data_IF_108089134076
#
_entry.id   IF_108089134076
#
_cell.length_a   1.000
_cell.length_b   1.000
_cell.length_c   1.000
_cell.angle_alpha   90.00
_cell.angle_beta   90.00
_cell.angle_gamma   90.00
#
_symmetry.space_group_name_H-M   'P 1'
#
loop_
_entity.id
_entity.type
_entity.pdbx_description
1 polymer ?
#
# COMPACT_ATOMS: atom_id res chain seq x y z
N UNK A 1 -20.17 -2.27 -11.01
CA UNK A 1 -19.16 -2.22 -11.74
C UNK A 1 -18.46 -1.37 -12.14
N UNK A 2 -18.91 -0.06 -12.74
CA UNK A 2 -18.21 1.06 -13.76
C UNK A 2 -16.96 1.82 -12.61
N UNK A 3 -16.92 1.90 -10.91
CA UNK A 3 -16.14 2.14 -10.43
C UNK A 3 -15.22 1.53 -10.27
N UNK A 4 -15.27 0.20 -10.05
CA UNK A 4 -14.49 -0.68 -10.20
C UNK A 4 -12.72 -0.62 -11.41
N UNK A 5 -13.87 -0.69 -12.63
CA UNK A 5 -12.74 -0.61 -13.74
C UNK A 5 -12.04 0.89 -13.48
N UNK A 6 -12.93 1.81 -13.32
CA UNK A 6 -12.00 2.81 -13.04
C UNK A 6 -11.26 3.05 -11.55
N UNK A 7 -10.91 2.26 -10.61
CA UNK A 7 -9.95 2.19 -9.58
C UNK A 7 -9.05 1.76 -10.14
N UNK A 8 -9.51 0.50 -11.20
CA UNK A 8 -7.97 -0.38 -11.36
C UNK A 8 -7.67 0.48 -12.48
N UNK A 9 -7.96 0.84 -13.00
CA UNK A 9 -7.36 1.98 -14.49
C UNK A 9 -6.69 2.90 -13.92
N UNK A 10 -6.91 3.45 -12.98
CA UNK A 10 -5.53 4.29 -12.06
C UNK A 10 -4.76 4.02 -11.54
N UNK A 11 -4.63 2.87 -10.47
CA UNK A 11 -3.56 1.94 -10.07
C UNK A 11 -3.05 1.42 -11.35
N UNK A 12 -3.13 0.99 -12.53
CA UNK A 12 -2.80 1.25 -13.90
C UNK A 12 -1.48 2.35 -14.44
N UNK A 13 -2.30 3.25 -14.37
CA UNK A 13 -1.80 4.36 -14.42
C UNK A 13 -0.84 4.84 -13.15
N UNK A 14 -0.67 4.59 -12.02
CA UNK A 14 0.28 4.85 -11.29
C UNK A 14 1.47 3.64 -11.87
N UNK A 15 0.90 2.58 -11.94
CA UNK A 15 2.13 1.76 -12.48
C UNK A 15 2.82 1.85 -13.90
N UNK A 16 2.21 2.55 -14.40
CA UNK A 16 2.73 3.17 -15.77
C UNK A 16 3.64 4.62 -15.10
N UNK A 17 3.10 5.73 -14.36
CA UNK A 17 4.30 6.58 -13.45
C UNK A 17 5.30 6.04 -13.10
N UNK A 18 5.17 4.98 -12.37
CA UNK A 18 6.01 4.58 -11.44
C UNK A 18 7.34 3.93 -12.30
N UNK A 19 7.09 2.94 -13.70
CA UNK A 19 7.60 2.07 -14.41
C UNK A 19 8.39 3.37 -15.09
N UNK A 20 7.69 4.02 -15.89
CA UNK A 20 8.74 5.50 -16.25
C UNK A 20 9.37 6.02 -15.59
N UNK A 21 9.49 6.53 -14.06
CA UNK A 21 10.31 7.06 -13.18
C UNK A 21 11.26 5.58 -12.69
N UNK A 22 11.27 4.35 -12.78
CA UNK A 22 11.95 3.61 -12.33
C UNK A 22 13.15 3.13 -14.05
N UNK A 23 12.37 3.76 -15.17
CA UNK A 23 13.30 3.51 -16.71
C UNK A 23 14.25 5.19 -16.46
N UNK A 24 14.01 5.90 -16.13
CA UNK A 24 14.71 7.26 -15.96
C UNK A 24 15.49 6.61 -14.67
N UNK A 25 15.35 6.33 -13.42
CA UNK A 25 16.57 5.76 -12.20
C UNK A 25 17.54 5.48 -13.05
N UNK A 26 17.16 3.96 -14.22
CA UNK A 26 18.13 3.00 -14.78
C UNK A 26 18.95 3.84 -15.59
N UNK A 27 18.27 4.58 -16.32
CA UNK A 27 18.90 5.83 -17.58
C UNK A 27 20.05 6.70 -16.97
N UNK A 28 19.72 7.06 -15.67
CA UNK A 28 20.61 8.04 -15.05
C UNK A 28 22.05 7.10 -14.44
N UNK A 29 21.95 6.03 -14.90
CA UNK A 29 23.86 5.29 -14.66
C UNK A 29 23.91 5.11 -15.80
N UNK A 30 23.85 5.37 -17.07
CA UNK A 30 24.15 5.76 -19.00
C UNK A 30 24.43 7.28 -18.62
N UNK A 31 23.64 7.97 -18.23
CA UNK A 31 23.82 9.31 -18.50
C UNK A 31 23.71 10.33 -17.53
N UNK A 32 24.30 11.39 -17.14
CA UNK A 32 23.91 12.07 -15.91
C UNK A 32 22.58 13.01 -16.34
N UNK A 33 21.21 13.44 -15.51
CA UNK A 33 20.27 14.21 -15.14
C UNK A 33 20.63 15.29 -15.03
N UNK A 34 20.38 16.32 -15.98
CA UNK A 34 21.07 17.92 -14.87
C UNK A 34 19.83 18.17 -14.29
N UNK A 35 19.93 19.01 -13.11
CA UNK A 35 19.13 19.31 -12.35
C UNK A 35 18.20 18.13 -11.62
N UNK A 36 18.06 17.12 -11.87
CA UNK A 36 18.02 15.62 -10.90
C UNK A 36 18.52 15.18 -9.63
N UNK A 37 17.97 15.26 -8.85
CA UNK A 37 18.62 14.12 -7.53
C UNK A 37 18.40 12.79 -7.64
N UNK A 38 19.19 12.09 -8.21
CA UNK A 38 19.11 10.18 -7.73
C UNK A 38 18.08 9.88 -6.81
N UNK A 39 18.44 10.21 -5.50
CA UNK A 39 17.66 9.97 -4.31
C UNK A 39 16.38 10.18 -4.68
N UNK A 40 16.05 11.60 -4.62
CA UNK A 40 14.49 12.40 -5.21
C UNK A 40 13.76 11.18 -5.83
N UNK A 41 14.00 10.97 -6.99
CA UNK A 41 13.41 9.87 -8.27
C UNK A 41 13.12 8.68 -7.32
N UNK A 42 14.20 7.65 -6.71
CA UNK A 42 14.24 6.87 -6.05
C UNK A 42 13.43 6.70 -4.77
N UNK A 43 13.20 7.76 -4.25
CA UNK A 43 11.98 7.65 -3.31
C UNK A 43 10.63 8.26 -4.24
N UNK A 44 10.68 9.09 -5.14
CA UNK A 44 9.44 8.61 -6.08
C UNK A 44 8.65 8.05 -6.51
N UNK A 45 9.54 6.94 -6.98
CA UNK A 45 9.74 5.59 -7.72
C UNK A 45 8.90 4.48 -6.56
N UNK A 46 9.62 4.93 -5.68
CA UNK A 46 9.28 3.65 -4.63
C UNK A 46 7.63 3.77 -4.20
N UNK A 47 7.40 5.03 -3.71
CA UNK A 47 6.04 5.65 -3.02
C UNK A 47 5.41 5.53 -4.32
N UNK A 48 5.41 5.74 -5.37
CA UNK A 48 4.48 5.69 -6.12
C UNK A 48 4.26 4.16 -6.97
N UNK A 49 5.26 3.38 -6.73
CA UNK A 49 5.00 2.05 -7.26
C UNK A 49 4.49 1.51 -6.11
N UNK A 50 4.06 1.58 -4.69
CA UNK A 50 3.71 0.85 -3.61
C UNK A 50 2.61 1.47 -2.95
N UNK A 51 3.05 2.55 -3.17
CA UNK A 51 1.14 3.22 -2.38
C UNK A 51 0.04 3.49 -3.53
N UNK A 52 0.77 3.87 -4.72
CA UNK A 52 -0.04 4.47 -6.14
C UNK A 52 -0.02 3.29 -6.82
N UNK A 53 0.46 2.06 -6.97
CA UNK A 53 0.11 1.04 -7.82
C UNK A 53 -0.30 0.11 -6.49
N UNK A 54 0.33 -0.70 -5.97
CA UNK A 54 0.12 -1.86 -5.45
C UNK A 54 -0.78 -1.48 -4.63
N UNK A 55 -1.04 -0.75 -3.24
CA UNK A 55 -1.87 -0.58 -2.42
C UNK A 55 -3.09 -0.34 -2.81
N UNK A 56 -3.11 0.89 -3.94
CA UNK A 56 -4.59 1.12 -4.65
C UNK A 56 -5.21 0.18 -5.47
N UNK A 57 -4.54 -0.47 -6.07
CA UNK A 57 -4.91 -1.88 -6.44
C UNK A 57 -5.18 -2.93 -5.43
N UNK A 58 -4.82 -3.52 -4.68
CA UNK A 58 -5.34 -3.95 -3.31
C UNK A 58 -6.70 -3.40 -2.74
N UNK A 59 -6.64 -2.31 -2.21
CA UNK A 59 -7.77 -1.21 -1.89
C UNK A 59 -9.11 -1.95 -2.93
N UNK A 60 -8.73 -1.30 -4.18
CA UNK A 60 -9.96 -1.73 -5.56
C UNK A 60 -9.89 -3.45 -5.18
N UNK A 61 -9.39 -4.45 -5.19
CA UNK A 61 -9.52 -5.39 -5.15
C UNK A 61 -10.61 -5.97 -3.63
N UNK A 62 -9.93 -5.66 -2.61
CA UNK A 62 -10.48 -5.88 -1.51
C UNK A 62 -11.78 -5.56 -1.50
N UNK A 63 -12.27 -4.20 -1.39
CA UNK A 63 -13.37 -3.80 -1.08
C UNK A 63 -14.44 -4.76 -2.07
N UNK A 64 -14.16 -4.18 -3.83
CA UNK A 64 -15.21 -5.82 -4.29
C UNK A 64 -15.57 -7.04 -3.79
N UNK A 65 -13.95 -7.54 -3.33
CA UNK A 65 -14.19 -9.15 -2.96
C UNK A 65 -14.28 -9.36 -1.57
N UNK A 66 -14.50 -8.87 -0.65
CA UNK A 66 -14.80 -8.77 0.52
C UNK A 66 -16.04 -7.52 1.19
N UNK A 67 -16.57 -6.62 0.67
CA UNK A 67 -17.86 -5.85 1.33
C UNK A 67 -18.90 -6.23 0.06
N UNK A 68 -20.05 -6.74 1.12
CA UNK A 68 -21.20 -6.91 0.68
C UNK A 68 -22.04 -6.19 -0.57
N UNK A 69 -22.40 -6.62 -1.13
CA UNK A 69 -23.42 -5.52 -1.89
C UNK A 69 -24.40 -4.79 -1.30
N UNK A 70 -25.05 -4.98 -0.14
CA UNK A 70 -25.46 -4.16 0.95
C UNK A 70 -25.24 -2.67 0.80
N UNK A 71 -23.79 -2.61 1.36
CA UNK A 71 -22.97 -2.03 2.03
C UNK A 71 -22.44 -0.90 1.24
N UNK A 72 -23.02 0.68 1.19
CA UNK A 72 -22.80 1.83 0.42
C UNK A 72 -21.24 1.79 0.24
N UNK A 73 -20.93 1.94 -0.86
CA UNK A 73 -19.33 2.27 -1.42
C UNK A 73 -19.00 3.20 -1.82
N UNK A 74 -19.70 4.11 -1.54
CA UNK A 74 -19.57 6.51 -1.41
C UNK A 74 -18.46 6.06 -0.74
N UNK A 75 -18.33 6.16 0.04
CA UNK A 75 -17.02 6.62 1.53
C UNK A 75 -16.28 6.03 0.99
N UNK A 76 -16.32 4.58 0.30
CA UNK A 76 -14.80 3.90 -0.11
C UNK A 76 -14.12 5.01 -1.34
N UNK A 77 -15.21 5.30 -2.32
CA UNK A 77 -14.75 6.13 -3.24
C UNK A 77 -14.37 7.57 -3.28
N UNK A 78 -15.04 8.19 -1.82
CA UNK A 78 -14.02 8.87 -1.60
C UNK A 78 -12.66 9.23 -0.77
N UNK A 79 -12.51 7.79 0.00
CA UNK A 79 -11.53 7.37 0.41
C UNK A 79 -10.65 7.20 -0.69
N UNK A 80 -11.07 6.42 -1.69
CA UNK A 80 -9.87 6.18 -2.45
C UNK A 80 -9.33 7.52 -3.56
N UNK A 81 -10.42 8.41 -4.02
CA UNK A 81 -9.52 9.37 -4.61
C UNK A 81 -9.14 10.52 -3.29
N UNK A 82 -9.27 10.77 -2.27
CA UNK A 82 -8.37 11.52 -1.34
C UNK A 82 -6.78 10.67 -1.41
N UNK A 83 -6.78 9.32 -1.10
CA UNK A 83 -5.24 8.47 -1.33
C UNK A 83 -5.13 8.63 -2.37
N UNK A 84 -5.63 8.77 -3.59
CA UNK A 84 -5.10 9.15 -4.81
C UNK A 84 -4.55 10.70 -4.87
N UNK A 85 -4.91 11.26 -4.19
CA UNK A 85 -4.74 13.16 -3.89
C UNK A 85 -3.15 13.28 -3.24
N UNK A 86 -3.44 12.07 -2.37
CA UNK A 86 -2.04 12.05 -1.81
C UNK A 86 -0.86 11.45 -2.06
N UNK A 87 -0.93 10.41 -3.05
CA UNK A 87 0.21 9.76 -4.46
C UNK A 87 0.16 10.83 -5.54
N UNK A 88 -0.50 11.58 -5.66
CA UNK A 88 -0.21 12.62 -6.72
C UNK A 88 0.64 13.84 -5.91
N UNK A 89 0.02 14.12 -5.08
CA UNK A 89 0.95 15.00 -4.01
C UNK A 89 2.66 14.60 -3.89
N UNK A 90 2.61 13.46 -3.27
CA UNK A 90 4.22 12.51 -3.41
C UNK A 90 4.86 12.61 -5.11
N UNK A 91 4.05 11.95 -5.74
CA UNK A 91 4.48 12.61 -7.44
C UNK A 91 5.19 13.38 -7.72
N UNK A 92 4.82 14.81 -6.97
CA UNK A 92 4.91 15.99 -7.45
C UNK A 92 5.96 16.27 -6.53
N UNK A 93 6.11 16.24 -5.35
CA UNK A 93 6.44 17.00 -4.25
C UNK A 93 7.94 16.09 -4.09
N UNK A 94 7.95 14.87 -4.34
CA UNK A 94 9.48 13.92 -4.17
C UNK A 94 10.74 14.55 -5.10
N UNK A 95 10.29 14.83 -6.41
CA UNK A 95 11.03 15.09 -7.27
C UNK A 95 12.07 16.34 -7.24
N UNK A 96 11.03 17.00 -6.49
CA UNK A 96 11.59 18.31 -6.16
C UNK A 96 11.99 18.52 -4.56
N UNK A 97 11.63 18.17 -3.54
CA UNK A 97 12.43 17.87 -2.38
C UNK A 97 12.91 17.27 -1.51
N UNK A 98 12.35 15.83 -2.21
CA UNK A 98 12.58 14.55 -1.71
C UNK A 98 11.85 14.75 -0.33
N UNK A 99 12.37 14.07 1.14
CA UNK A 99 11.84 14.15 2.06
C UNK A 99 11.38 15.62 3.21
N UNK A 100 11.06 16.45 2.04
CA UNK A 100 10.24 17.62 2.12
C UNK A 100 9.23 17.92 3.03
N UNK A 101 9.11 19.17 3.50
CA UNK A 101 7.68 18.70 4.45
C UNK A 101 6.68 18.61 3.44
N UNK A 102 5.97 19.05 2.64
CA UNK A 102 4.97 18.33 1.85
C UNK A 102 5.16 17.06 1.38
N UNK A 103 6.35 16.56 1.40
CA UNK A 103 6.43 14.86 0.87
C UNK A 103 5.60 14.06 1.60
N UNK A 104 6.51 14.31 3.41
CA UNK A 104 6.16 14.13 4.56
C UNK A 104 4.51 14.21 4.82
N UNK A 105 4.24 15.37 4.54
CA UNK A 105 2.50 15.52 4.53
C UNK A 105 1.85 14.44 4.01
N UNK A 106 2.17 14.91 2.44
CA UNK A 106 1.08 13.64 2.12
C UNK A 106 1.80 12.32 2.26
N UNK A 107 2.56 11.71 2.48
CA UNK A 107 2.64 10.24 3.16
C UNK A 107 2.07 10.60 4.43
N UNK A 108 2.24 11.14 5.28
CA UNK A 108 1.36 11.03 6.44
C UNK A 108 0.23 10.76 5.74
N UNK A 109 -0.56 11.38 5.27
CA UNK A 109 -1.68 11.65 5.29
C UNK A 109 -2.43 10.47 3.90
N UNK A 110 -1.75 9.67 3.46
CA UNK A 110 -1.85 8.75 2.92
C UNK A 110 -1.72 7.28 4.09
N UNK A 111 -0.64 7.38 5.11
CA UNK A 111 -0.67 6.68 6.41
C UNK A 111 -2.30 6.49 7.08
N UNK A 112 -3.04 8.24 7.08
CA UNK A 112 -4.06 8.43 7.94
C UNK A 112 -5.27 7.67 7.14
N UNK A 113 -5.41 7.86 5.94
CA UNK A 113 -6.57 7.23 4.93
C UNK A 113 -6.10 5.63 5.22
N UNK A 114 -4.98 5.19 4.89
CA UNK A 114 -5.14 3.77 5.14
C UNK A 114 -5.32 3.09 6.58
N UNK A 115 -5.29 4.25 7.50
CA UNK A 115 -5.93 3.55 9.14
C UNK A 115 -7.73 3.39 9.11
N UNK A 116 -8.40 4.59 7.79
CA UNK A 116 -9.49 4.63 8.21
C UNK A 116 -9.80 3.64 7.01
N UNK A 117 -9.55 3.21 6.26
CA UNK A 117 -9.80 2.43 5.35
C UNK A 117 -9.55 0.63 5.90
N UNK A 118 -8.33 0.56 6.62
CA UNK A 118 -8.28 -0.98 7.89
C UNK A 118 -9.91 -1.02 8.12
N UNK A 119 -10.41 0.11 8.72
CA UNK A 119 -10.99 0.09 10.46
C UNK A 119 -12.11 0.06 9.46
N UNK A 120 -12.72 0.57 8.56
CA UNK A 120 -14.06 0.62 7.63
C UNK A 120 -13.55 -0.97 7.00
N UNK A 121 -13.16 -1.78 6.65
CA UNK A 121 -12.90 -2.88 6.20
C UNK A 121 -13.33 -3.82 7.13
N UNK A 122 -12.73 -3.93 8.54
CA UNK A 122 -12.91 -4.38 9.27
C UNK A 122 -14.59 -4.78 9.93
N UNK A 123 -15.03 -3.60 10.01
CA UNK A 123 -16.68 -3.30 10.00
C UNK A 123 -17.76 -3.62 9.34
N UNK A 124 -17.36 -3.40 7.90
CA UNK A 124 -18.45 -3.46 6.70
C UNK A 124 -18.25 -5.44 6.28
N UNK A 125 -17.03 -5.76 6.43
CA UNK A 125 -17.12 -7.59 5.78
C UNK A 125 -17.49 -7.87 6.75
N UNK A 126 -18.54 -7.42 8.00
CA UNK A 126 -19.76 -8.34 8.34
C UNK A 126 -18.62 -9.64 8.96
N UNK A 127 -19.60 -10.63 10.39
CA UNK A 127 -19.03 -11.65 11.42
C UNK A 127 -18.76 -13.05 10.54
N UNK A 128 -18.33 -13.08 9.40
CA UNK A 128 -18.47 -14.69 8.90
C UNK A 128 -16.94 -14.89 8.58
N UNK A 129 -16.82 -16.43 9.35
CA UNK A 129 -15.51 -16.89 9.79
C UNK A 129 -15.10 -17.54 8.76
N UNK A 130 -14.76 -17.34 7.47
CA UNK A 130 -13.69 -17.68 6.66
C UNK A 130 -12.19 -18.04 6.65
N UNK A 131 -11.21 -18.67 6.02
CA UNK A 131 -10.06 -18.63 5.90
C UNK A 131 -9.83 -17.19 5.03
N UNK A 132 -10.08 -16.75 3.90
CA UNK A 132 -9.71 -16.02 3.08
C UNK A 132 -9.96 -14.31 4.21
N UNK A 133 -10.85 -14.63 4.87
CA UNK A 133 -11.20 -13.20 5.93
C UNK A 133 -10.39 -13.13 7.16
N UNK A 134 -9.77 -14.50 7.50
CA UNK A 134 -8.95 -14.56 8.24
C UNK A 134 -7.61 -13.99 8.01
N UNK A 135 -6.87 -14.70 6.73
CA UNK A 135 -5.36 -13.88 5.78
C UNK A 135 -5.58 -12.53 5.79
N UNK A 136 -7.34 -12.15 5.27
CA UNK A 136 -7.43 -10.89 5.43
C UNK A 136 -7.29 -9.38 6.48
N UNK A 137 -7.76 -10.32 7.65
CA UNK A 137 -7.55 -9.71 8.72
C UNK A 137 -6.05 -9.36 9.61
N UNK A 138 -5.91 -10.66 9.21
CA UNK A 138 -3.91 -10.90 9.00
C UNK A 138 -3.07 -9.50 8.41
N UNK A 139 -3.49 -9.61 7.04
CA UNK A 139 -2.83 -8.66 6.38
C UNK A 139 -3.09 -7.64 6.52
N UNK A 140 -4.31 -6.94 7.02
CA UNK A 140 -5.00 -5.72 7.57
C UNK A 140 -3.99 -5.31 8.88
N UNK A 141 -3.78 -6.30 9.66
CA UNK A 141 -2.89 -6.28 10.73
C UNK A 141 -1.18 -5.73 10.49
N UNK A 142 -0.45 -6.51 9.70
CA UNK A 142 0.53 -6.35 9.37
C UNK A 142 0.75 -4.80 8.57
N UNK A 143 -0.16 -4.41 7.52
CA UNK A 143 -0.44 -2.99 6.81
C UNK A 143 -0.07 -2.19 8.34
N UNK A 144 -0.72 -1.75 9.41
CA UNK A 144 -0.52 -0.86 10.49
C UNK A 144 1.06 -1.22 11.20
N UNK A 145 0.89 -2.84 11.47
CA UNK A 145 2.50 -3.23 12.12
C UNK A 145 3.33 -2.46 11.92
N UNK A 146 3.35 -2.12 10.03
CA UNK A 146 4.65 -2.65 9.57
C UNK A 146 4.87 -0.42 9.51
N UNK A 147 4.00 0.21 9.39
CA UNK A 147 3.95 1.96 10.11
C UNK A 147 4.71 2.19 10.75
N UNK A 148 4.90 1.16 12.24
CA UNK A 148 5.87 1.50 12.95
C UNK A 148 7.10 1.85 12.59
N UNK A 149 7.66 1.25 11.41
CA UNK A 149 8.94 1.27 10.60
C UNK A 149 8.89 2.75 10.63
N UNK A 150 8.06 3.46 9.67
CA UNK A 150 7.63 4.70 9.33
C UNK A 150 7.70 5.48 10.41
N UNK A 151 7.27 6.09 11.58
CA UNK A 151 6.85 6.17 12.59
C UNK A 151 8.18 6.01 13.56
N UNK A 152 9.18 5.50 13.19
CA UNK A 152 10.27 5.29 14.13
C UNK A 152 11.58 6.55 13.32
N UNK A 153 10.93 6.51 11.66
CA UNK A 153 11.93 7.48 11.37
C UNK A 153 11.88 9.16 11.70
N UNK A 154 10.96 9.29 12.05
CA UNK A 154 11.02 10.84 12.31
C UNK A 154 11.62 11.46 13.71
N UNK A 155 11.62 10.73 14.63
CA UNK A 155 12.78 10.47 16.04
C UNK A 155 14.27 10.21 14.91
N UNK A 156 14.63 8.98 14.67
CA UNK A 156 15.69 8.66 14.39
C UNK A 156 16.53 9.73 13.29
N UNK A 157 15.36 10.41 12.33
CA UNK A 157 15.92 11.02 11.00
C UNK A 157 16.48 12.65 12.06
N UNK A 158 15.72 13.22 13.51
CA UNK A 158 15.76 14.03 13.69
C UNK A 158 17.01 14.09 15.08
N UNK A 159 17.51 12.88 15.11
CA UNK A 159 18.70 12.14 16.32
C UNK A 159 19.89 12.01 15.16
N UNK A 160 21.55 12.05 16.04
CA UNK A 160 22.45 11.72 15.68
C UNK A 160 22.38 9.97 14.76
N UNK A 161 21.32 9.38 14.80
CA UNK A 161 20.89 7.90 14.61
C UNK A 161 20.52 7.79 13.07
N UNK A 162 20.46 9.21 12.28
CA UNK A 162 20.34 9.64 11.10
C UNK A 162 21.48 8.88 10.44
N UNK A 163 21.71 7.31 9.94
CA UNK A 163 22.38 6.48 8.69
C UNK A 163 23.37 5.61 9.82
N UNK A 164 22.76 5.46 11.12
CA UNK A 164 23.06 4.00 12.31
C UNK A 164 22.42 2.79 11.58
N UNK A 165 22.41 1.94 12.41
CA UNK A 165 21.83 0.50 12.06
C UNK A 165 20.17 1.01 12.56
N UNK A 166 20.14 1.72 13.44
CA UNK A 166 19.16 2.06 13.85
C UNK A 166 17.90 2.40 12.39
N UNK A 167 18.58 3.37 11.61
CA UNK A 167 17.80 3.66 10.55
C UNK A 167 17.34 2.80 9.26
N UNK A 168 18.63 1.95 9.12
CA UNK A 168 18.71 0.64 7.93
C UNK A 168 17.61 -0.55 9.00
N UNK A 169 17.60 -0.56 10.21
CA UNK A 169 16.39 -1.67 10.88
C UNK A 169 14.98 -1.36 10.59
N UNK A 170 14.61 0.49 11.18
CA UNK A 170 13.14 1.22 10.44
C UNK A 170 12.68 0.75 8.91
N UNK A 171 13.57 0.89 8.28
CA UNK A 171 13.29 0.89 6.54
C UNK A 171 13.15 -0.59 6.39
N UNK A 172 14.13 -1.37 6.85
CA UNK A 172 13.69 -3.11 6.80
C UNK A 172 12.32 -3.64 7.84
N UNK A 173 12.28 -3.26 8.65
CA UNK A 173 11.14 -3.30 9.08
C UNK A 173 10.08 -2.82 8.51
N UNK A 174 9.96 -1.68 8.05
CA UNK A 174 8.51 -1.73 7.16
C UNK A 174 8.49 -2.25 5.95
N UNK A 175 9.96 -2.25 4.85
CA UNK A 175 9.51 -3.16 4.23
C UNK A 175 9.61 -4.29 4.23
N UNK A 176 9.94 -4.91 5.05
CA UNK A 176 9.43 -6.41 5.74
C UNK A 176 8.58 -6.81 5.63
N UNK A 177 7.24 -5.98 6.93
CA UNK A 177 5.88 -6.18 7.04
C UNK A 177 5.11 -5.70 5.72
N UNK A 178 5.72 -4.77 5.52
CA UNK A 178 4.83 -3.85 4.11
C UNK A 178 4.19 -4.94 3.16
N UNK A 179 5.62 -5.95 2.59
CA UNK A 179 5.77 -6.86 1.33
C UNK A 179 5.13 -8.02 2.04
N UNK A 180 5.91 -8.76 2.64
CA UNK A 180 5.41 -10.34 3.26
C UNK A 180 4.17 -10.26 4.09
N UNK A 181 3.73 -9.32 5.14
CA UNK A 181 2.69 -9.60 5.58
C UNK A 181 1.51 -8.83 4.98
N UNK A 182 1.66 -7.71 4.23
CA UNK A 182 0.57 -6.92 3.71
C UNK A 182 0.30 -7.17 2.68
N UNK A 183 1.58 -7.07 1.73
CA UNK A 183 0.86 -7.15 0.43
C UNK A 183 0.83 -8.99 -0.13
N UNK A 184 1.33 -9.61 0.26
CA UNK A 184 1.72 -11.18 -0.46
C UNK A 184 0.39 -12.02 0.57
N UNK A 185 0.23 -11.56 1.77
CA UNK A 185 -0.94 -11.96 2.47
C UNK A 185 -2.42 -11.46 1.96
N UNK A 186 -2.25 -10.44 1.34
CA UNK A 186 -3.73 -9.50 1.18
C UNK A 186 -3.74 -9.83 -0.40
N UNK A 187 -2.88 -10.72 -0.99
CA UNK A 187 -3.30 -11.45 -2.47
C UNK A 187 -3.91 -12.98 -2.22
N UNK A 188 -2.92 -13.44 -1.06
CA UNK A 188 -3.35 -15.03 -1.27
C UNK A 188 -5.26 -14.97 -0.48
N UNK A 189 -5.19 -13.92 0.54
CA UNK A 189 -6.55 -13.24 1.32
C UNK A 189 -7.65 -13.54 -0.32
N UNK A 190 -7.45 -12.90 -1.42
CA UNK A 190 -8.01 -12.93 -3.08
C UNK A 190 -8.09 -13.83 -3.57
N UNK A 191 -7.12 -14.50 -3.35
CA UNK A 191 -7.08 -15.98 -4.53
C UNK A 191 -7.91 -17.03 -3.25
N UNK A 192 -7.95 -17.26 -1.77
CA UNK A 192 -8.70 -18.22 -1.27
C UNK A 192 -10.14 -17.25 -1.41
N UNK A 193 -10.45 -16.51 -1.37
CA UNK A 193 -11.34 -16.07 -1.63
C UNK A 193 -12.57 -16.47 -2.98
N UNK A 194 -11.73 -16.37 -3.66
CA UNK A 194 -11.55 -16.03 -5.01
C UNK A 194 -12.20 -18.01 -5.51
N UNK A 195 -11.43 -18.56 -4.67
CA UNK A 195 -11.82 -19.75 -4.65
C UNK A 195 -13.02 -20.73 -3.79
N UNK A 196 -13.17 -19.75 -2.67
CA UNK A 196 -14.08 -20.03 -1.99
C UNK A 196 -15.65 -20.11 -2.50
N UNK A 197 -15.62 -18.80 -3.59
CA UNK A 197 -16.27 -18.55 -4.32
C UNK A 197 -16.73 -19.68 -5.52
N UNK A 198 -15.72 -20.38 -5.87
CA UNK A 198 -16.39 -21.06 -6.95
C UNK A 198 -16.20 -22.72 -5.79
N UNK A 199 -16.71 -22.35 -4.93
CA UNK A 199 -17.08 -23.65 -3.98
C UNK A 199 -15.90 -24.55 -3.41
N UNK A 200 -15.21 -24.17 -3.55
CA UNK A 200 -13.81 -25.14 -3.02
C UNK A 200 -13.55 -24.94 -1.66
N UNK A 201 -13.94 -25.88 -0.85
CA UNK A 201 -14.05 -26.18 0.67
C UNK A 201 -12.58 -26.53 0.98
N UNK A 202 -12.49 -25.74 1.28
CA UNK A 202 -11.03 -26.12 1.96
C UNK A 202 -11.42 -26.70 3.43
N UNK A 203 -10.59 -27.82 3.80
CA UNK A 203 -10.80 -28.63 5.02
C UNK A 203 -10.63 -27.91 6.01
N UNK A 204 -11.21 -27.66 7.63
CA UNK A 204 -10.68 -26.95 8.74
C UNK A 204 -9.35 -27.53 8.97
N UNK A 205 -9.20 -29.18 8.95
CA UNK A 205 -7.99 -29.59 9.29
C UNK A 205 -6.34 -28.92 8.00
N UNK A 206 -6.99 -28.06 7.05
CA UNK A 206 -5.66 -27.82 6.33
C UNK A 206 -5.73 -26.20 6.50
N UNK A 207 -6.40 -25.48 7.59
CA UNK A 207 -6.40 -24.13 7.86
C UNK A 207 -5.86 -24.20 8.94
N UNK A 208 -6.06 -24.99 10.15
CA UNK A 208 -4.98 -25.07 10.86
C UNK A 208 -3.11 -25.80 10.85
N UNK A 209 -3.00 -25.74 9.60
CA UNK A 209 -1.70 -26.02 9.15
C UNK A 209 -1.02 -24.56 8.83
N UNK A 210 -1.77 -23.94 8.62
CA UNK A 210 -1.55 -22.59 8.22
C UNK A 210 -1.49 -21.74 9.33
N UNK A 211 -1.78 -21.71 10.40
CA UNK A 211 -2.24 -20.71 11.57
C UNK A 211 -1.66 -21.83 13.01
#
# INVERSE_FOLDING_TARGET
MMTKRIWLSVALINFLLATIVGALLRFAFVTELPGIKYQYLLHTHSHVAMLGWIYMALFALLVYAFIPEGVSLRRYNQLFWMTQGSVIGMLLSFPVQGYGAFSIAFSTIHILFSYVFIWWMWKDMGPQRTFSRLLLKTALFFQVFSTLGVWMMGPIMATPLRQSSFYYLAVQFYLHFQFNGWFIIAVLALFFKYSEDLGLIFSRKQEQRFY
#
